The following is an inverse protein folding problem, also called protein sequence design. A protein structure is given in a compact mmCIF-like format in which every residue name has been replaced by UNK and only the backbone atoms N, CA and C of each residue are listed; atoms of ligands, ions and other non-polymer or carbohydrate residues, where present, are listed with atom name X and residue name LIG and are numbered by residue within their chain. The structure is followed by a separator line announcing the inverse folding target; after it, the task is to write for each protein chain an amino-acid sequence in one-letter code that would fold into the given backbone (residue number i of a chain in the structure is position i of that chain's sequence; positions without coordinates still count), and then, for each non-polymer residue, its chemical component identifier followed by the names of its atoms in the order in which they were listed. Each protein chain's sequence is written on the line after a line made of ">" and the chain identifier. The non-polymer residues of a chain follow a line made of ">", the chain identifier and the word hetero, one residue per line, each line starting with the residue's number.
data_IF_051898091161
#
_entry.id   IF_051898091161
#
_cell.length_a   1.000
_cell.length_b   1.000
_cell.length_c   1.000
_cell.angle_alpha   90.00
_cell.angle_beta   90.00
_cell.angle_gamma   90.00
#
_symmetry.space_group_name_H-M   'P 1'
#
loop_
_entity.id
_entity.type
_entity.pdbx_description
1 polymer ?
#
# COMPACT_ATOMS: atom_id res chain seq x y z
N UNK A 1 23.83 3.20 4.11
CA UNK A 1 22.91 3.09 3.38
C UNK A 1 22.80 1.72 2.75
N UNK A 2 22.34 0.74 3.24
CA UNK A 2 22.35 -0.57 2.78
C UNK A 2 21.07 -0.75 1.61
N UNK A 3 21.00 -1.25 0.72
CA UNK A 3 19.84 -1.69 -0.63
C UNK A 3 20.66 -2.81 -1.22
N UNK A 4 19.76 -3.77 -1.49
CA UNK A 4 20.30 -4.56 -2.36
C UNK A 4 19.32 -4.80 -3.58
N UNK A 5 19.33 -5.31 -4.90
CA UNK A 5 18.85 -4.96 -5.81
C UNK A 5 18.36 -6.74 -6.47
N UNK A 6 18.15 -7.66 -5.27
CA UNK A 6 17.86 -8.91 -5.95
C UNK A 6 16.86 -9.32 -7.01
N UNK A 7 17.30 -10.04 -7.90
CA UNK A 7 16.15 -10.94 -8.49
C UNK A 7 15.66 -11.75 -7.84
N UNK A 8 14.36 -12.24 -8.08
CA UNK A 8 13.47 -13.19 -7.37
C UNK A 8 12.26 -14.07 -8.00
N UNK A 9 12.48 -15.56 -8.12
CA UNK A 9 11.20 -15.98 -8.77
C UNK A 9 9.97 -15.51 -8.34
N UNK A 10 9.11 -15.69 -9.16
CA UNK A 10 7.44 -15.31 -8.67
C UNK A 10 6.72 -16.11 -7.43
N UNK A 11 7.46 -17.16 -7.75
CA UNK A 11 7.22 -18.23 -7.11
C UNK A 11 8.06 -18.27 -5.59
N UNK A 12 8.56 -17.87 -5.33
CA UNK A 12 9.39 -17.46 -3.90
C UNK A 12 8.49 -16.49 -3.66
N UNK A 13 8.04 -15.25 -4.10
CA UNK A 13 7.28 -14.11 -3.50
C UNK A 13 5.81 -14.76 -3.07
N UNK A 14 5.40 -15.82 -4.30
CA UNK A 14 3.63 -16.21 -3.63
C UNK A 14 3.89 -17.07 -2.14
N UNK A 15 5.36 -17.84 -2.24
CA UNK A 15 5.68 -18.58 -1.08
C UNK A 15 6.00 -17.86 0.14
N UNK A 16 6.42 -17.23 0.16
CA UNK A 16 6.89 -15.60 0.88
C UNK A 16 5.31 -14.67 1.66
N UNK A 17 4.90 -14.46 0.85
CA UNK A 17 3.51 -14.02 1.02
C UNK A 17 2.24 -15.15 1.74
N UNK A 18 2.48 -16.56 1.53
CA UNK A 18 1.16 -17.21 1.62
C UNK A 18 1.86 -18.06 3.70
N UNK A 19 3.54 -17.99 3.81
CA UNK A 19 3.73 -18.25 4.68
C UNK A 19 4.28 -17.21 5.99
N UNK A 20 3.95 -16.29 4.76
CA UNK A 20 3.78 -14.51 6.38
C UNK A 20 5.38 -14.36 6.33
N UNK A 21 6.59 -14.45 5.47
CA UNK A 21 7.60 -14.12 5.12
C UNK A 21 7.53 -12.94 4.79
N UNK A 22 6.89 -12.41 3.70
CA UNK A 22 6.89 -10.51 3.46
C UNK A 22 5.16 -10.68 3.99
N UNK A 23 5.09 -9.67 4.55
CA UNK A 23 3.85 -9.12 4.99
C UNK A 23 3.69 -7.64 4.29
N UNK A 24 2.49 -6.74 4.73
CA UNK A 24 2.22 -5.37 4.44
C UNK A 24 2.55 -4.69 5.80
N UNK A 25 2.99 -3.61 5.80
CA UNK A 25 2.80 -2.79 6.84
C UNK A 25 1.20 -1.93 7.02
N UNK A 26 0.98 -1.77 8.49
CA UNK A 26 -0.72 -1.81 8.62
C UNK A 26 -1.82 -0.78 8.03
N UNK A 27 -0.40 0.61 7.90
CA UNK A 27 -0.81 2.14 7.32
C UNK A 27 -1.25 1.59 5.74
N UNK A 28 -0.68 0.94 4.81
CA UNK A 28 -1.33 0.68 3.78
C UNK A 28 -2.51 0.58 3.44
N UNK A 29 -3.04 1.16 2.44
CA UNK A 29 -3.86 1.21 2.00
C UNK A 29 -5.04 -0.65 1.89
N UNK A 30 -5.82 -0.52 1.62
CA UNK A 30 -6.71 -2.07 1.42
C UNK A 30 -6.51 -2.60 0.14
N UNK A 31 -6.29 -3.62 -0.15
CA UNK A 31 -6.51 -3.78 -1.72
C UNK A 31 -7.74 -3.21 -1.86
N UNK A 32 -7.39 -2.71 -3.67
CA UNK A 32 -8.42 -2.63 -4.67
C UNK A 32 -7.80 -2.50 -6.00
N UNK A 33 -8.16 -3.72 -6.97
CA UNK A 33 -7.60 -3.58 -7.77
C UNK A 33 -9.42 -4.08 -8.65
N UNK A 34 -9.31 -3.59 -9.95
CA UNK A 34 -10.01 -3.41 -10.52
C UNK A 34 -10.16 -4.79 -11.83
N UNK A 35 -11.11 -5.85 -12.02
CA UNK A 35 -10.55 -7.28 -12.66
C UNK A 35 -9.95 -7.19 -14.57
N UNK A 36 -9.91 -5.99 -15.21
CA UNK A 36 -8.83 -6.26 -15.91
C UNK A 36 -7.56 -5.74 -15.45
N UNK A 37 -7.60 -5.28 -15.01
CA UNK A 37 -6.00 -5.10 -14.30
C UNK A 37 -5.04 -6.49 -13.70
N UNK A 38 -6.07 -7.03 -13.07
CA UNK A 38 -5.76 -8.20 -12.23
C UNK A 38 -5.13 -9.03 -14.21
N UNK A 39 -6.64 -9.27 -15.01
CA UNK A 39 -6.33 -9.88 -16.09
C UNK A 39 -4.90 -9.38 -17.07
N UNK A 40 -4.42 -8.06 -16.77
CA UNK A 40 -3.68 -7.94 -17.84
C UNK A 40 -2.02 -7.41 -17.35
N UNK A 41 -2.21 -8.08 -15.56
CA UNK A 41 -1.02 -8.39 -15.12
C UNK A 41 -0.67 -10.08 -15.38
N UNK A 42 -1.65 -10.90 -15.66
CA UNK A 42 -1.48 -12.04 -15.99
C UNK A 42 -1.22 -12.35 -17.33
N UNK A 43 -1.71 -11.29 -17.98
CA UNK A 43 -1.10 -11.65 -19.74
C UNK A 43 0.62 -11.21 -19.62
N UNK A 44 0.66 -10.25 -18.79
CA UNK A 44 2.16 -9.72 -18.60
C UNK A 44 3.23 -10.95 -18.19
N UNK A 45 2.95 -11.71 -17.28
CA UNK A 45 3.59 -12.41 -16.87
C UNK A 45 3.75 -13.92 -18.05
N UNK A 46 2.60 -14.12 -18.53
CA UNK A 46 2.69 -14.76 -19.54
C UNK A 46 3.12 -14.88 -20.49
N UNK A 47 3.67 -13.72 -21.09
CA UNK A 47 4.39 -12.66 -22.32
C UNK A 47 5.89 -13.15 -21.96
N UNK A 48 6.12 -12.78 -20.36
CA UNK A 48 7.36 -12.64 -20.09
C UNK A 48 7.56 -11.31 -20.19
N UNK A 49 6.65 -10.15 -19.87
CA UNK A 49 7.32 -8.63 -19.83
C UNK A 49 7.56 -7.95 -18.42
N UNK A 50 8.19 -7.42 -18.28
CA UNK A 50 8.45 -6.86 -16.84
C UNK A 50 7.44 -6.38 -16.19
N UNK A 51 6.58 -6.56 -14.96
CA UNK A 51 5.87 -6.50 -14.20
C UNK A 51 6.40 -5.00 -13.80
N UNK A 52 7.70 -4.45 -13.51
CA UNK A 52 7.83 -3.59 -12.71
C UNK A 52 8.85 -4.38 -11.57
N UNK A 53 9.02 -3.13 -10.68
CA UNK A 53 9.89 -3.63 -9.57
C UNK A 53 9.33 -4.04 -7.90
N UNK A 54 9.52 -4.66 -7.03
CA UNK A 54 8.67 -4.76 -5.99
C UNK A 54 9.89 -4.36 -4.85
N UNK A 55 8.91 -3.81 -3.50
CA UNK A 55 10.19 -2.64 -2.42
C UNK A 55 9.61 -3.76 -1.62
N UNK A 56 10.68 -3.46 -0.84
CA UNK A 56 10.82 -4.79 0.17
C UNK A 56 11.67 -3.72 1.17
N UNK A 57 11.36 -3.73 2.71
CA UNK A 57 11.57 -3.06 3.99
C UNK A 57 12.12 -4.89 4.57
N UNK A 58 13.30 -5.17 5.32
CA UNK A 58 13.68 -5.81 6.36
C UNK A 58 13.55 -5.18 7.41
N UNK A 59 12.47 -6.56 8.10
CA UNK A 59 11.96 -6.18 9.42
C UNK A 59 13.35 -6.45 10.58
N UNK A 60 13.24 -5.77 12.31
CA UNK A 60 14.22 -5.45 12.96
C UNK A 60 14.65 -4.15 12.95
N UNK A 61 14.58 -3.54 12.15
CA UNK A 61 14.97 -1.79 12.15
C UNK A 61 14.48 -1.36 13.73
N UNK A 62 16.05 -0.81 14.58
CA UNK A 62 15.45 -0.11 15.47
C UNK A 62 14.76 1.25 15.45
N UNK A 63 14.60 1.43 14.34
CA UNK A 63 13.96 3.11 14.15
C UNK A 63 13.28 2.87 13.35
N UNK A 64 12.56 2.03 12.89
CA UNK A 64 10.93 1.80 12.16
C UNK A 64 10.92 0.07 12.66
N UNK A 65 9.60 0.63 12.91
CA UNK A 65 8.95 -0.21 13.39
C UNK A 65 7.27 -0.19 12.83
N UNK A 66 7.55 -0.87 11.86
CA UNK A 66 6.33 -0.93 11.24
C UNK A 66 5.77 -2.35 11.84
N UNK A 67 4.01 -2.27 12.23
CA UNK A 67 3.16 -3.10 12.42
C UNK A 67 2.80 -3.56 11.04
N UNK A 68 3.14 -5.49 11.43
CA UNK A 68 2.88 -6.18 9.95
C UNK A 68 1.18 -6.60 10.42
N UNK A 69 0.81 -6.95 8.65
CA UNK A 69 -0.39 -7.39 8.45
C UNK A 69 -0.43 -8.46 7.14
N UNK A 70 -0.98 -9.34 7.35
CA UNK A 70 -0.75 -10.54 6.27
C UNK A 70 -1.73 -9.54 4.84
N UNK A 71 -0.68 -9.87 3.82
CA UNK A 71 -1.69 -9.46 2.61
C UNK A 71 -2.73 -10.01 2.46
N UNK A 72 -4.10 -9.26 1.43
CA UNK A 72 -5.11 -9.71 1.59
C UNK A 72 -5.39 -10.99 0.87
N UNK A 73 -6.08 -11.91 1.34
CA UNK A 73 -6.15 -13.24 1.26
C UNK A 73 -5.59 -14.16 1.78
N UNK A 74 -4.72 -13.71 2.32
CA UNK A 74 -3.82 -14.77 3.29
C UNK A 74 -4.33 -14.81 4.54
N UNK A 75 -4.49 -16.42 5.31
CA UNK A 75 -4.90 -16.35 6.68
C UNK A 75 -3.37 -16.80 7.25
N UNK A 76 -2.85 -16.41 8.10
CA UNK A 76 -1.42 -16.88 9.01
C UNK A 76 -1.84 -17.03 10.70
N UNK A 77 -1.32 -17.83 10.85
CA UNK A 77 -1.28 -18.78 12.24
C UNK A 77 -0.81 -16.98 12.77
N UNK A 78 -1.41 -16.59 14.13
CA UNK A 78 -1.18 -16.01 15.17
C UNK A 78 0.31 -15.45 15.78
N UNK A 79 0.86 -14.65 15.71
CA UNK A 79 2.27 -14.89 16.08
C UNK A 79 3.38 -14.79 14.87
N UNK A 80 3.47 -15.33 13.28
CA UNK A 80 3.77 -15.27 12.80
C UNK A 80 4.27 -13.83 12.26
N UNK A 81 5.87 -13.82 12.23
CA UNK A 81 6.20 -12.30 12.29
C UNK A 81 7.06 -12.50 11.15
N UNK A 82 6.78 -11.06 10.37
CA UNK A 82 7.37 -10.76 9.06
C UNK A 82 8.94 -10.74 8.72
N UNK A 83 9.76 -11.14 8.42
CA UNK A 83 10.79 -10.92 7.39
C UNK A 83 11.23 -9.57 6.70
N UNK A 84 10.33 -9.57 5.78
CA UNK A 84 10.23 -8.81 5.00
C UNK A 84 8.92 -8.12 5.29
N UNK A 85 8.54 -6.51 5.05
CA UNK A 85 7.43 -5.73 4.67
C UNK A 85 8.09 -5.04 3.61
N UNK A 86 6.72 -5.22 2.41
CA UNK A 86 6.22 -5.13 1.44
C UNK A 86 6.02 -3.08 1.28
N UNK A 87 7.22 -2.60 0.77
CA UNK A 87 6.68 -1.07 0.69
C UNK A 87 5.83 -0.78 -0.75
N UNK A 88 6.44 -0.95 -1.67
CA UNK A 88 5.89 -0.88 -2.92
C UNK A 88 5.51 -2.25 -3.88
N UNK A 89 4.36 -2.52 -4.40
CA UNK A 89 3.94 -3.64 -5.39
C UNK A 89 2.48 -4.23 -4.77
N UNK A 90 2.20 -3.32 -3.34
CA UNK A 90 0.83 -4.09 -2.91
C UNK A 90 -0.19 -4.72 -3.74
N UNK A 91 -0.42 -4.13 -4.51
CA UNK A 91 -1.62 -4.29 -5.25
C UNK A 91 -1.12 -5.52 -6.18
N UNK A 92 -0.35 -5.37 -6.84
CA UNK A 92 0.54 -6.58 -7.76
C UNK A 92 0.32 -7.46 -7.21
N UNK A 93 1.15 -7.73 -5.54
CA UNK A 93 1.77 -9.24 -5.60
C UNK A 93 0.69 -9.61 -4.57
N UNK A 94 -0.48 -8.55 -4.23
CA UNK A 94 -1.71 -9.38 -4.02
C UNK A 94 -2.64 -10.16 -4.77
N UNK A 95 -2.69 -9.74 -5.83
CA UNK A 95 -3.56 -10.11 -6.83
C UNK A 95 -3.08 -10.99 -7.20
N UNK A 96 -1.63 -11.40 -7.77
CA UNK A 96 -0.92 -12.57 -7.78
C UNK A 96 -0.86 -13.80 -6.70
N UNK A 97 -0.93 -12.95 -5.76
CA UNK A 97 -0.90 -14.14 -4.48
C UNK A 97 -2.28 -15.03 -4.47
N UNK A 98 -3.80 -14.30 -4.53
CA UNK A 98 -4.87 -14.51 -4.54
C UNK A 98 -5.25 -15.41 -5.99
N UNK A 99 -4.75 -14.90 -7.16
CA UNK A 99 -4.96 -15.44 -8.48
C UNK A 99 -4.09 -16.81 -8.71
N UNK A 100 -3.27 -16.81 -8.10
CA UNK A 100 -2.07 -18.02 -8.44
C UNK A 100 -1.76 -18.80 -7.11
N UNK A 101 -2.63 -18.76 -6.17
CA UNK A 101 -2.37 -19.90 -4.78
C UNK A 101 -4.04 -20.18 -4.30
N UNK A 102 -3.49 -21.30 -3.53
CA UNK A 102 -4.88 -21.56 -3.44
C UNK A 102 -6.28 -22.07 -4.19
N UNK A 103 -7.41 -21.29 -3.77
CA UNK A 103 -8.58 -21.54 -4.69
C UNK A 103 -8.63 -20.64 -5.99
N UNK A 104 -7.62 -19.77 -6.22
CA UNK A 104 -7.62 -18.73 -7.18
C UNK A 104 -8.62 -17.76 -7.75
N UNK A 105 -9.47 -17.68 -6.17
CA UNK A 105 -10.27 -16.64 -6.06
C UNK A 105 -10.30 -15.71 -5.48
N UNK A 106 -10.05 -14.07 -6.44
CA UNK A 106 -9.68 -12.72 -6.12
C UNK A 106 -10.97 -11.94 -5.83
N UNK A 107 -10.97 -11.69 -4.62
CA UNK A 107 -11.60 -10.21 -4.78
C UNK A 107 -11.09 -9.09 -5.43
N UNK A 108 -11.78 -8.62 -5.93
CA UNK A 108 -12.15 -7.63 -6.91
C UNK A 108 -13.13 -6.65 -7.23
N UNK A 109 -12.68 -5.49 -7.88
CA UNK A 109 -14.25 -4.53 -8.42
C UNK A 109 -14.49 -4.53 -9.80
N UNK A 110 -15.31 -4.01 -10.60
CA UNK A 110 -15.64 -3.61 -11.69
C UNK A 110 -15.65 -1.92 -11.95
N UNK A 111 -14.69 -1.33 -13.05
CA UNK A 111 -14.90 -0.48 -13.67
C UNK A 111 -15.75 0.64 -12.59
N UNK A 112 -17.24 0.62 -12.03
CA UNK A 112 -17.53 0.96 -11.02
C UNK A 112 -18.15 1.08 -9.69
N UNK A 113 -16.67 0.20 -9.36
CA UNK A 113 -16.38 0.14 -8.02
C UNK A 113 -17.20 -1.19 -7.27
N UNK A 114 -18.48 -1.94 -8.10
CA UNK A 114 -18.87 -2.95 -7.54
C UNK A 114 -18.25 -4.18 -7.03
N UNK A 115 -18.06 -4.51 -6.04
CA UNK A 115 -17.60 -5.79 -5.51
C UNK A 115 -18.14 -7.15 -6.10
N UNK A 116 -16.60 -7.82 -6.34
CA UNK A 116 -17.05 -9.30 -6.98
C UNK A 116 -16.13 -10.33 -6.65
N UNK A 117 -15.58 -11.49 -6.97
CA UNK A 117 -14.83 -12.55 -7.07
C UNK A 117 -14.87 -13.17 -8.90
N UNK A 118 -13.33 -13.11 -8.70
CA UNK A 118 -12.95 -13.52 -10.26
C UNK A 118 -12.04 -14.90 -9.81
N UNK A 119 -12.41 -15.86 -11.30
CA UNK A 119 -10.84 -17.05 -11.00
C UNK A 119 -10.54 -16.51 -12.49
N UNK A 120 -9.05 -16.79 -13.00
CA UNK A 120 -8.58 -16.40 -14.19
C UNK A 120 -8.18 -17.54 -14.70
N UNK A 121 -8.15 -18.05 -15.87
CA UNK A 121 -8.46 -19.19 -16.97
C UNK A 121 -7.10 -18.69 -17.75
N UNK A 122 -6.83 -19.47 -18.58
CA UNK A 122 -6.18 -19.70 -20.29
C UNK A 122 -6.59 -20.26 -20.98
N UNK A 123 -7.33 -20.23 -21.78
CA UNK A 123 -7.35 -21.16 -23.12
C UNK A 123 -5.98 -21.53 -23.82
N UNK A 124 -5.79 -22.69 -23.56
CA UNK A 124 -4.96 -23.24 -24.28
C UNK A 124 -4.80 -23.42 -25.95
N UNK A 125 -5.77 -23.54 -26.77
CA UNK A 125 -5.61 -23.24 -27.97
C UNK A 125 -5.47 -22.10 -28.50
N UNK A 126 -6.02 -20.44 -27.82
CA UNK A 126 -6.00 -19.59 -28.61
C UNK A 126 -4.03 -18.81 -27.47
N UNK A 127 -3.97 -19.53 -26.63
CA UNK A 127 -2.44 -19.37 -26.28
C UNK A 127 -1.56 -19.88 -26.73
N UNK A 128 -1.63 -20.77 -27.78
CA UNK A 128 -0.65 -21.32 -28.48
C UNK A 128 -0.58 -20.64 -29.82
N UNK A 129 -1.61 -20.21 -30.28
CA UNK A 129 -1.38 -19.63 -31.91
C UNK A 129 -0.50 -18.13 -31.44
N UNK A 130 0.24 -17.94 -30.32
CA UNK A 130 0.96 -16.70 -30.10
C UNK A 130 1.29 -16.33 -29.44
N UNK A 131 2.66 -15.32 -29.05
CA UNK A 131 2.40 -14.13 -28.13
C UNK A 131 1.30 -13.09 -27.96
N UNK A 132 0.89 -12.63 -29.43
CA UNK A 132 0.09 -11.97 -29.39
C UNK A 132 -1.88 -12.17 -29.14
N UNK A 133 -1.79 -13.58 -28.99
CA UNK A 133 -3.04 -14.05 -28.90
C UNK A 133 -3.07 -14.28 -26.91
N UNK A 134 -2.30 -14.04 -26.63
CA UNK A 134 -2.01 -13.99 -25.40
C UNK A 134 -3.26 -13.53 -24.30
N UNK A 135 -3.51 -11.81 -24.85
CA UNK A 135 -4.54 -11.16 -24.46
C UNK A 135 -5.49 -11.72 -24.50
N UNK A 136 -5.97 -12.11 -25.80
CA UNK A 136 -7.51 -12.94 -25.87
C UNK A 136 -7.53 -14.39 -24.79
N UNK A 137 -6.47 -14.95 -24.90
CA UNK A 137 -6.16 -16.35 -24.24
C UNK A 137 -6.33 -16.10 -22.91
N UNK A 138 -6.39 -15.58 -22.39
CA UNK A 138 -6.60 -14.96 -20.35
C UNK A 138 -7.87 -14.38 -20.53
N UNK A 139 -8.19 -15.04 -19.75
CA UNK A 139 -10.20 -15.11 -19.66
C UNK A 139 -10.68 -14.56 -17.98
N UNK A 140 -11.48 -13.96 -17.43
CA UNK A 140 -11.83 -13.47 -16.46
C UNK A 140 -13.11 -14.51 -16.19
N UNK A 141 -13.58 -15.52 -15.01
CA UNK A 141 -14.49 -15.33 -15.14
C UNK A 141 -15.01 -15.50 -13.48
N UNK A 142 -16.66 -15.67 -13.42
CA UNK A 142 -16.89 -15.75 -12.05
C UNK A 142 -16.52 -16.74 -11.06
N UNK A 143 -16.44 -15.92 -9.63
CA UNK A 143 -15.89 -16.73 -8.63
C UNK A 143 -16.41 -18.27 -8.13
N UNK A 144 -17.19 -18.44 -9.14
CA UNK A 144 -17.79 -20.01 -8.74
C UNK A 144 -17.69 -20.54 -10.34
N UNK A 145 -16.64 -19.78 -11.37
CA UNK A 145 -15.88 -21.25 -12.47
C UNK A 145 -17.33 -20.96 -13.43
N UNK A 146 -18.39 -20.28 -13.91
CA UNK A 146 -19.38 -20.24 -14.43
C UNK A 146 -19.86 -18.80 -14.85
N UNK A 147 -19.83 -18.92 -16.10
CA UNK A 147 -20.33 -17.73 -17.28
C UNK A 147 -21.65 -18.32 -17.59
N UNK A 148 -22.61 -16.71 -17.64
CA UNK A 148 -23.95 -17.26 -17.55
C UNK A 148 -24.10 -15.57 -18.19
N UNK A 149 -25.44 -16.03 -19.39
CA UNK A 149 -25.96 -14.94 -19.97
C UNK A 149 -27.30 -15.36 -19.86
N UNK A 150 -28.44 -13.68 -20.81
CA UNK A 150 -29.53 -14.20 -20.52
C UNK A 150 -30.76 -13.76 -19.27
N UNK A 151 -29.81 -13.12 -18.27
CA UNK A 151 -30.20 -12.78 -16.40
C UNK A 151 -29.80 -14.84 -16.05
N UNK A 152 -28.87 -15.00 -15.91
CA UNK A 152 -28.61 -15.93 -15.34
C UNK A 152 -28.96 -17.39 -15.71
N UNK A 153 -29.96 -17.34 -16.92
CA UNK A 153 -30.98 -18.86 -17.74
C UNK A 153 -29.71 -19.72 -18.45
N UNK A 154 -28.87 -19.19 -19.38
CA UNK A 154 -28.29 -20.14 -19.85
C UNK A 154 -26.59 -19.76 -19.59
N UNK A 155 -25.47 -21.14 -19.51
CA UNK A 155 -24.85 -21.30 -19.14
C UNK A 155 -24.15 -21.33 -20.17
N UNK A 156 -22.74 -20.15 -20.55
CA UNK A 156 -22.29 -20.33 -21.89
C UNK A 156 -21.17 -20.80 -21.57
N UNK A 157 -20.28 -20.88 -20.28
CA UNK A 157 -19.46 -21.79 -19.90
C UNK A 157 -19.01 -21.95 -18.55
N UNK A 158 -18.77 -23.35 -18.11
CA UNK A 158 -19.03 -23.87 -17.28
C UNK A 158 -17.67 -24.72 -16.52
N UNK A 159 -16.32 -23.50 -15.99
CA UNK A 159 -15.17 -24.24 -15.24
C UNK A 159 -15.39 -24.29 -13.92
N UNK A 160 -16.71 -24.90 -13.20
CA UNK A 160 -16.84 -25.10 -11.84
C UNK A 160 -15.75 -26.00 -11.28
N UNK A 161 -15.63 -27.16 -12.35
CA UNK A 161 -14.66 -28.26 -11.76
C UNK A 161 -14.30 -28.52 -12.45
N UNK A 162 -12.32 -29.54 -12.08
CA UNK A 162 -11.30 -29.60 -12.76
C UNK A 162 -11.95 -30.56 -14.35
N UNK A 163 -12.46 -31.06 -14.08
CA UNK A 163 -13.17 -32.26 -15.33
C UNK A 163 -13.50 -31.27 -16.48
N UNK A 164 -14.64 -30.66 -16.09
CA UNK A 164 -15.11 -29.48 -17.11
C UNK A 164 -13.86 -28.15 -17.51
N UNK A 165 -13.46 -27.90 -16.55
CA UNK A 165 -11.91 -26.85 -17.21
C UNK A 165 -11.32 -27.82 -18.17
N UNK A 166 -10.86 -29.09 -18.03
CA UNK A 166 -10.29 -30.32 -19.08
C UNK A 166 -10.73 -30.20 -20.30
N UNK A 167 -11.99 -30.35 -20.09
CA UNK A 167 -12.89 -30.72 -21.24
C UNK A 167 -12.95 -29.44 -22.25
N UNK A 168 -13.40 -28.38 -21.63
CA UNK A 168 -13.37 -26.96 -22.49
C UNK A 168 -11.70 -26.20 -22.98
N UNK A 169 -10.61 -27.41 -22.00
CA UNK A 169 -9.68 -26.41 -22.85
C UNK A 169 -8.89 -25.75 -22.18
N UNK A 170 -10.16 -24.85 -20.71
CA UNK A 170 -8.82 -23.93 -19.95
C UNK A 170 -8.21 -24.45 -18.80
N UNK A 171 -6.97 -24.10 -18.93
CA UNK A 171 -6.02 -24.12 -17.60
C UNK A 171 -6.22 -22.84 -16.47
N UNK A 172 -6.30 -23.75 -15.70
CA UNK A 172 -6.58 -22.42 -14.48
C UNK A 172 -4.89 -22.01 -13.60
N UNK A 173 -5.10 -20.15 -13.56
CA UNK A 173 -4.21 -20.07 -13.63
C UNK A 173 -3.15 -20.32 -12.41
N UNK A 174 -4.40 -20.39 -10.97
CA UNK A 174 -3.75 -20.90 -10.25
C UNK A 174 -2.95 -22.16 -10.09
N UNK A 175 -2.73 -22.62 -11.35
CA UNK A 175 -1.81 -24.23 -11.13
C UNK A 175 -0.41 -23.83 -11.90
N UNK A 176 -0.80 -22.32 -12.34
CA UNK A 176 1.15 -21.89 -13.10
C UNK A 176 2.33 -22.53 -12.63
N UNK A 177 2.14 -22.52 -10.46
CA UNK A 177 3.28 -22.60 -9.94
C UNK A 177 2.97 -23.69 -8.82
N UNK A 178 1.85 -23.99 -8.81
CA UNK A 178 1.52 -25.62 -7.80
C UNK A 178 2.41 -26.56 -8.62
N UNK A 179 3.08 -26.74 -9.09
CA UNK A 179 3.87 -28.21 -9.42
C UNK A 179 3.80 -29.09 -9.73
N UNK A 180 3.54 -30.11 -8.65
CA UNK A 180 2.68 -31.53 -8.85
C UNK A 180 1.16 -31.47 -9.34
N UNK A 181 0.65 -30.29 -8.88
CA UNK A 181 -0.87 -30.49 -9.15
C UNK A 181 -1.12 -29.97 -10.29
N UNK A 182 -0.01 -28.84 -11.24
CA UNK A 182 -0.05 -28.78 -12.26
C UNK A 182 0.30 -30.00 -13.20
N UNK A 183 1.29 -30.53 -12.87
CA UNK A 183 1.68 -31.64 -13.92
C UNK A 183 0.24 -32.82 -13.47
N UNK A 184 -0.41 -32.95 -12.69
CA UNK A 184 -1.81 -34.07 -12.12
C UNK A 184 -2.98 -33.74 -13.38
N UNK A 185 -2.90 -32.15 -13.37
CA UNK A 185 -4.32 -31.95 -13.58
C UNK A 185 -4.05 -31.84 -15.49
N UNK A 186 -2.75 -31.23 -15.78
CA UNK A 186 -2.18 -31.80 -17.51
C UNK A 186 -1.83 -33.22 -18.07
N UNK A 187 -1.89 -34.42 -16.93
CA UNK A 187 -1.93 -35.78 -17.26
C UNK A 187 -3.08 -36.21 -17.55
N UNK A 188 -4.02 -35.46 -16.99
CA UNK A 188 -5.80 -36.22 -17.08
C UNK A 188 -6.36 -35.74 -18.12
N UNK A 189 -5.78 -34.29 -18.91
CA UNK A 189 -6.28 -33.86 -19.95
C UNK A 189 -6.11 -35.25 -21.32
N UNK A 190 -7.30 -35.76 -22.00
CA UNK A 190 -7.63 -36.29 -23.00
C UNK A 190 -6.96 -35.75 -24.08
N UNK A 191 -6.64 -34.61 -24.52
CA UNK A 191 -5.69 -34.21 -25.41
C UNK A 191 -4.27 -34.36 -25.06
N UNK A 192 -3.41 -35.23 -25.07
CA UNK A 192 -2.35 -34.88 -24.64
C UNK A 192 -1.02 -34.32 -25.27
N UNK A 193 -1.61 -34.23 -26.92
CA UNK A 193 -0.60 -32.98 -27.82
C UNK A 193 -0.48 -31.83 -27.39
N UNK A 194 -2.06 -31.29 -26.83
CA UNK A 194 -2.54 -29.96 -26.61
C UNK A 194 -1.89 -29.46 -24.80
N UNK A 195 -2.01 -30.11 -24.00
CA UNK A 195 -1.34 -30.70 -22.99
C UNK A 195 0.12 -30.50 -22.89
N UNK A 196 0.92 -30.80 -23.70
CA UNK A 196 2.38 -31.13 -23.88
C UNK A 196 2.86 -30.18 -24.26
N UNK A 197 2.17 -29.50 -25.43
CA UNK A 197 2.67 -27.98 -25.68
C UNK A 197 2.42 -26.98 -24.78
N UNK A 198 1.12 -27.23 -24.44
CA UNK A 198 1.07 -25.81 -23.41
C UNK A 198 1.65 -25.80 -22.50
N UNK A 199 2.00 -27.21 -21.98
CA UNK A 199 3.31 -27.26 -20.99
C UNK A 199 4.57 -26.39 -21.43
N UNK A 200 4.88 -26.90 -22.33
CA UNK A 200 6.55 -26.88 -22.86
C UNK A 200 6.16 -24.87 -22.97
N UNK A 201 4.95 -24.65 -23.79
CA UNK A 201 4.98 -23.15 -24.41
C UNK A 201 4.98 -21.86 -23.38
N UNK A 202 3.75 -22.61 -22.27
CA UNK A 202 3.39 -21.15 -21.90
C UNK A 202 3.87 -21.09 -19.82
N UNK A 203 3.45 -22.99 -19.39
CA UNK A 203 3.72 -23.31 -18.27
C UNK A 203 5.03 -23.34 -17.63
N UNK A 204 5.93 -23.78 -18.43
CA UNK A 204 7.37 -23.57 -18.22
C UNK A 204 8.06 -22.38 -18.21
N UNK A 205 8.28 -21.54 -19.19
CA UNK A 205 8.68 -20.53 -19.38
C UNK A 205 8.05 -19.52 -18.14
N UNK A 206 6.80 -19.59 -18.05
CA UNK A 206 5.70 -18.83 -16.80
C UNK A 206 6.67 -18.80 -15.08
N UNK A 207 6.84 -20.31 -15.38
CA UNK A 207 7.45 -21.11 -13.87
C UNK A 207 8.61 -20.29 -13.42
N UNK A 208 9.40 -19.75 -14.18
CA UNK A 208 11.16 -19.24 -14.42
C UNK A 208 10.78 -17.60 -14.18
N UNK A 209 9.54 -17.25 -14.31
CA UNK A 209 9.15 -15.60 -14.32
C UNK A 209 9.80 -15.26 -12.67
N UNK A 210 10.91 -13.97 -13.04
CA UNK A 210 11.28 -13.40 -12.14
C UNK A 210 10.92 -11.79 -11.87
N UNK A 211 11.07 -11.49 -10.63
CA UNK A 211 10.58 -10.12 -10.43
C UNK A 211 11.88 -9.66 -9.95
N UNK A 212 12.28 -8.55 -10.37
CA UNK A 212 13.53 -7.75 -9.32
C UNK A 212 12.94 -6.99 -8.41
N UNK A 213 13.71 -6.72 -7.36
CA UNK A 213 13.26 -6.19 -5.47
C UNK A 213 14.63 -4.81 -5.52
N UNK A 214 13.98 -3.71 -4.87
CA UNK A 214 14.59 -2.86 -3.97
C UNK A 214 14.26 -3.49 -2.53
N UNK A 215 15.68 -4.03 -1.81
CA UNK A 215 15.63 -4.80 -0.38
C UNK A 215 16.51 -3.40 0.25
N UNK A 216 15.77 -2.87 0.79
CA UNK A 216 16.08 -2.12 2.30
C UNK A 216 17.07 -2.95 3.11
N UNK A 217 17.72 -2.35 3.76
CA UNK A 217 18.33 -2.84 5.11
C UNK A 217 17.93 -2.78 6.25
N UNK A 218 18.14 -3.33 7.40
CA UNK A 218 17.87 -2.78 8.90
C UNK A 218 18.73 -1.58 9.21
N UNK A 219 19.59 -1.00 8.73
CA UNK A 219 20.35 0.06 8.71
C UNK A 219 19.48 1.63 8.18
N UNK A 220 18.56 1.26 7.05
CA UNK A 220 17.86 2.68 6.50
C UNK A 220 17.53 2.98 7.46
N UNK A 221 17.73 4.65 7.53
CA UNK A 221 17.13 5.43 8.09
C UNK A 221 15.42 6.10 8.00
N UNK A 222 14.71 6.19 8.94
CA UNK A 222 13.37 6.48 8.71
C UNK A 222 13.07 7.58 6.95
N UNK A 223 14.09 8.75 7.38
CA UNK A 223 13.91 9.73 6.26
C UNK A 223 14.39 9.05 4.92
N UNK A 224 15.44 8.36 4.94
CA UNK A 224 15.31 7.63 3.51
C UNK A 224 14.68 6.47 2.27
N UNK A 225 14.11 5.70 3.85
CA UNK A 225 12.95 5.20 3.73
C UNK A 225 11.91 5.87 3.19
N UNK A 226 11.53 6.96 3.78
CA UNK A 226 10.24 7.96 2.94
C UNK A 226 10.63 8.46 1.60
N UNK A 227 11.55 9.33 1.68
CA UNK A 227 12.55 9.37 0.69
C UNK A 227 12.44 8.47 -0.94
N UNK A 228 12.95 7.12 -0.56
CA UNK A 228 12.88 6.01 -1.66
C UNK A 228 11.42 5.72 -1.89
N UNK A 229 10.23 5.62 -0.98
CA UNK A 229 9.13 5.50 -1.03
C UNK A 229 8.34 6.41 -1.87
N UNK A 230 8.86 7.70 -1.92
CA UNK A 230 8.36 8.85 -2.78
C UNK A 230 8.89 8.46 -4.35
N UNK A 231 10.33 8.46 -4.52
CA UNK A 231 10.53 8.34 -5.56
C UNK A 231 10.37 6.77 -6.68
N UNK A 232 9.94 5.67 -6.27
CA UNK A 232 9.68 4.81 -7.00
C UNK A 232 7.94 4.77 -6.61
N UNK A 233 7.57 4.95 -6.07
CA UNK A 233 5.77 5.29 -6.27
C UNK A 233 5.55 6.43 -7.29
N UNK A 234 5.80 6.74 -8.26
CA UNK A 234 5.90 7.69 -9.65
C UNK A 234 5.03 6.94 -10.88
N UNK A 235 4.43 6.15 -10.57
CA UNK A 235 3.46 5.81 -11.40
C UNK A 235 1.96 4.84 -10.56
N UNK A 236 1.83 5.24 -9.21
CA UNK A 236 0.83 4.72 -8.73
C UNK A 236 0.38 5.42 -7.58
N UNK A 237 -0.79 5.54 -6.84
CA UNK A 237 -0.80 6.56 -6.07
C UNK A 237 0.01 6.87 -4.83
N UNK A 238 0.62 7.97 -5.17
CA UNK A 238 1.71 8.73 -4.55
C UNK A 238 1.63 8.69 -2.61
N UNK A 239 2.18 8.09 -2.04
CA UNK A 239 1.56 8.23 -0.48
C UNK A 239 1.94 9.83 -0.36
N UNK A 240 1.23 10.50 0.25
CA UNK A 240 0.88 11.96 1.01
C UNK A 240 2.07 11.62 2.40
N UNK A 241 2.47 12.85 2.11
CA UNK A 241 3.61 12.98 3.55
C UNK A 241 2.59 12.53 5.27
N UNK A 242 1.64 12.72 4.84
CA UNK A 242 0.83 12.19 6.36
C UNK A 242 0.88 10.67 6.27
N UNK A 243 0.58 9.73 5.48
CA UNK A 243 0.37 8.72 5.56
C UNK A 243 1.99 8.02 5.64
N UNK A 244 3.41 9.19 5.29
CA UNK A 244 4.38 8.19 5.95
C UNK A 244 4.94 8.52 7.12
N UNK A 245 4.35 9.38 7.48
CA UNK A 245 4.32 10.38 9.45
C UNK A 245 3.11 9.00 10.03
N UNK A 246 2.43 9.15 9.85
CA UNK A 246 1.26 8.38 10.02
C UNK A 246 2.10 6.58 10.25
N UNK A 247 2.78 6.31 9.13
CA UNK A 247 3.80 4.83 9.66
C UNK A 247 4.92 4.71 10.41
N UNK A 248 5.46 6.36 10.74
CA UNK A 248 6.82 6.58 11.27
C UNK A 248 5.81 6.65 12.73
N UNK A 249 4.99 7.05 13.54
CA UNK A 249 4.85 7.13 14.33
C UNK A 249 4.06 6.03 15.27
N UNK A 250 3.39 5.44 14.39
CA UNK A 250 3.33 4.03 14.65
C UNK A 250 4.23 2.92 15.53
N UNK A 251 4.99 3.50 14.39
CA UNK A 251 6.30 2.31 15.46
C UNK A 251 7.08 3.46 16.84
N UNK A 252 6.74 4.25 16.58
CA UNK A 252 7.50 4.93 17.62
C UNK A 252 7.62 4.15 19.15
N UNK A 253 8.85 3.65 19.30
CA UNK A 253 8.93 2.53 20.25
C UNK A 253 9.24 3.21 22.02
N UNK A 254 9.19 4.45 22.04
CA UNK A 254 9.20 5.17 23.28
C UNK A 254 7.62 5.75 24.03
N UNK A 255 7.14 6.02 22.91
CA UNK A 255 5.68 6.28 23.16
C UNK A 255 5.05 4.79 23.58
N UNK A 256 5.21 3.69 22.46
CA UNK A 256 4.69 2.60 22.90
C UNK A 256 5.10 2.34 24.26
N UNK A 257 6.34 2.39 24.57
CA UNK A 257 6.95 2.10 26.36
C UNK A 257 6.45 2.57 27.25
N UNK A 258 5.17 3.82 26.97
CA UNK A 258 5.26 4.73 27.82
C UNK A 258 3.63 4.44 27.97
N UNK A 259 2.95 4.06 27.07
CA UNK A 259 1.44 4.13 26.49
C UNK A 259 0.65 3.01 26.80
N UNK A 260 1.47 2.13 26.15
CA UNK A 260 1.41 0.41 26.27
C UNK A 260 0.24 0.22 25.11
N UNK A 261 0.78 1.51 23.72
CA UNK A 261 -0.05 1.54 22.20
C UNK A 261 0.44 1.96 21.62
N UNK A 262 -0.07 1.82 20.63
CA UNK A 262 0.89 2.42 18.86
C UNK A 262 0.37 4.18 19.12
N UNK A 263 0.89 4.66 18.64
CA UNK A 263 0.59 6.48 18.37
C UNK A 263 -0.13 6.01 17.00
N UNK A 264 -1.71 7.03 17.28
CA UNK A 264 -2.49 6.77 15.84
C UNK A 264 -2.84 8.15 15.29
N UNK A 265 -2.01 8.41 13.99
CA UNK A 265 -2.09 9.52 13.84
C UNK A 265 -3.26 10.15 13.02
N UNK A 266 -3.90 8.90 12.18
CA UNK A 266 -5.01 9.27 12.06
C UNK A 266 -6.57 9.81 12.65
N UNK A 267 -5.72 8.90 13.47
CA UNK A 267 -7.26 9.26 15.01
C UNK A 267 -7.27 10.38 15.45
N UNK A 268 -5.68 10.89 15.72
CA UNK A 268 -5.54 12.13 16.42
C UNK A 268 -6.03 13.50 15.55
N UNK A 269 -5.63 13.36 14.09
CA UNK A 269 -6.44 14.14 13.03
C UNK A 269 -7.88 13.91 13.29
N UNK A 270 -8.41 13.30 13.31
CA UNK A 270 -9.74 12.75 13.04
C UNK A 270 -10.31 14.00 14.12
N UNK A 271 -9.92 13.52 15.42
CA UNK A 271 -10.26 14.30 16.71
C UNK A 271 -9.83 16.14 16.48
N UNK A 272 -8.55 16.41 16.08
CA UNK A 272 -8.34 17.40 15.38
C UNK A 272 -9.32 18.05 14.44
N UNK A 273 -9.86 17.67 13.45
CA UNK A 273 -10.62 18.03 12.76
C UNK A 273 -11.90 18.10 13.12
N UNK A 274 -12.85 17.72 14.28
CA UNK A 274 -13.62 17.98 14.79
C UNK A 274 -13.81 19.15 15.55
N UNK A 275 -12.68 19.16 16.48
CA UNK A 275 -12.35 20.47 17.36
C UNK A 275 -12.05 21.49 15.57
N UNK A 276 -11.76 21.65 14.70
CA UNK A 276 -11.73 22.69 13.71
C UNK A 276 -13.45 23.21 12.76
N UNK A 277 -13.87 22.15 13.25
CA UNK A 277 -15.14 21.83 12.32
C UNK A 277 -16.14 23.12 13.19
N UNK A 278 -15.94 23.32 14.56
CA UNK A 278 -16.54 24.88 14.76
C UNK A 278 -16.12 26.28 14.50
N UNK A 279 -15.15 25.94 13.66
CA UNK A 279 -14.26 26.70 13.16
C UNK A 279 -14.26 27.43 11.36
N UNK A 280 -15.62 28.09 10.99
CA UNK A 280 -15.56 28.36 9.37
C UNK A 280 -14.21 28.68 8.56
N UNK A 281 -13.37 29.45 9.37
CA UNK A 281 -11.73 29.47 8.87
C UNK A 281 -11.22 28.55 8.51
N UNK A 282 -11.16 27.69 9.87
CA UNK A 282 -10.36 26.25 9.57
C UNK A 282 -11.03 24.71 8.74
N UNK A 283 -12.12 25.12 8.51
CA UNK A 283 -13.28 23.64 7.96
C UNK A 283 -12.24 23.77 6.41
N UNK A 284 -11.68 24.71 5.71
CA UNK A 284 -11.31 24.02 4.79
C UNK A 284 -9.24 22.71 5.42
N UNK A 285 -8.85 23.20 6.18
CA UNK A 285 -7.81 22.61 6.69
C UNK A 285 -7.72 21.23 6.70
N UNK A 286 -6.17 20.71 5.42
CA UNK A 286 -6.41 19.41 5.30
C UNK A 286 -5.39 18.98 6.32
N UNK A 287 -5.01 17.36 6.65
CA UNK A 287 -4.29 17.05 7.02
C UNK A 287 -2.33 17.00 6.94
N UNK A 288 -1.95 17.71 5.51
CA UNK A 288 -1.12 18.44 5.22
C UNK A 288 -0.87 19.80 5.89
N UNK A 289 -1.80 20.38 5.89
CA UNK A 289 -1.55 21.61 6.28
C UNK A 289 -1.70 21.53 7.28
N UNK A 290 -1.98 21.10 8.34
CA UNK A 290 -1.90 20.56 9.87
C UNK A 290 -0.59 20.44 10.05
N UNK A 291 0.17 19.52 9.42
CA UNK A 291 1.61 19.00 9.78
C UNK A 291 2.20 20.26 9.45
N UNK A 292 2.08 20.92 7.98
CA UNK A 292 3.11 21.79 7.85
C UNK A 292 3.20 22.82 8.87
N UNK A 293 2.08 22.90 9.50
CA UNK A 293 1.72 24.07 10.98
C UNK A 293 2.56 23.71 11.51
N UNK A 294 2.42 22.24 12.24
CA UNK A 294 2.99 21.62 13.45
C UNK A 294 4.82 21.74 12.84
N UNK A 295 5.13 21.91 12.38
CA UNK A 295 7.00 21.46 11.78
C UNK A 295 7.54 23.34 11.58
N UNK A 296 6.40 23.80 10.76
CA UNK A 296 6.70 25.74 10.97
C UNK A 296 6.78 25.86 12.70
N UNK A 297 6.07 24.99 13.58
CA UNK A 297 6.25 25.83 14.86
C UNK A 297 7.38 25.14 15.48
N UNK A 298 7.85 23.78 15.26
CA UNK A 298 8.59 22.85 15.45
C UNK A 298 10.17 23.44 15.89
N UNK A 299 10.15 23.81 14.11
CA UNK A 299 11.35 24.62 13.05
C UNK A 299 11.94 25.91 13.87
N UNK A 300 10.65 26.54 14.47
CA UNK A 300 10.55 27.91 14.77
C UNK A 300 11.27 28.08 16.10
N UNK A 301 10.84 26.32 16.94
CA UNK A 301 11.26 26.33 18.12
C UNK A 301 12.98 25.93 18.50
N UNK A 302 13.07 25.30 17.63
CA UNK A 302 14.46 24.50 17.36
C UNK A 302 15.32 25.91 16.69
N UNK A 303 14.87 27.02 16.22
CA UNK A 303 15.86 28.09 15.89
C UNK A 303 16.06 29.10 17.03
N UNK A 304 15.05 29.09 17.73
CA UNK A 304 14.95 30.00 19.16
C UNK A 304 15.43 29.65 20.18
N UNK A 305 15.70 28.50 20.24
CA UNK A 305 16.35 27.52 21.57
C UNK A 305 18.21 27.24 21.08
N UNK A 306 18.50 27.39 19.68
CA UNK A 306 19.53 27.70 18.95
C UNK A 306 20.09 29.15 19.50
N UNK A 307 21.34 29.41 19.88
CA UNK A 307 22.36 30.12 20.37
C UNK A 307 23.60 30.06 19.67
N UNK A 308 23.39 29.52 18.51
CA UNK A 308 24.21 29.77 17.19
C UNK A 308 24.73 30.63 16.37
N UNK A 309 25.66 31.35 16.12
CA UNK A 309 26.00 32.38 14.98
C UNK A 309 24.97 32.08 13.72
N UNK A 310 24.54 30.98 13.58
CA UNK A 310 23.82 30.39 12.52
C UNK A 310 22.72 29.44 12.66
N UNK A 311 21.65 30.00 13.56
CA UNK A 311 20.29 29.17 13.48
C UNK A 311 20.02 28.07 12.23
N UNK A 312 19.31 26.95 12.87
CA UNK A 312 18.64 26.55 11.94
C UNK A 312 17.59 27.35 11.20
N UNK A 313 17.15 26.83 9.81
CA UNK A 313 15.82 27.83 9.26
C UNK A 313 14.82 27.72 9.78
N UNK A 314 13.98 28.10 10.13
CA UNK A 314 12.89 27.91 9.97
C UNK A 314 11.62 27.81 9.08
N UNK A 315 11.55 26.34 8.77
CA UNK A 315 10.83 26.08 7.62
C UNK A 315 9.68 24.97 7.52
N UNK A 316 8.66 24.54 6.82
CA UNK A 316 7.82 23.10 6.88
C UNK A 316 8.08 23.09 5.51
N UNK A 317 9.00 22.95 4.90
CA UNK A 317 9.43 22.39 3.40
C UNK A 317 8.62 20.69 3.71
N UNK A 318 8.66 20.10 2.63
CA UNK A 318 8.34 18.82 2.75
C UNK A 318 9.05 17.93 3.30
N UNK A 319 10.76 18.38 3.01
CA UNK A 319 11.94 17.44 3.59
C UNK A 319 11.31 17.94 5.07
N UNK A 320 11.70 19.14 5.39
CA UNK A 320 11.41 19.10 7.02
C UNK A 320 9.98 18.54 7.75
N UNK A 321 9.17 18.48 6.91
CA UNK A 321 7.56 17.54 7.58
C UNK A 321 8.27 16.41 7.46
N UNK A 322 8.66 15.70 6.64
CA UNK A 322 9.39 14.27 6.64
C UNK A 322 10.18 13.81 7.88
N UNK A 323 11.02 14.77 8.46
CA UNK A 323 12.19 15.13 9.71
C UNK A 323 11.09 14.67 11.03
N UNK A 324 10.28 15.20 11.01
CA UNK A 324 9.28 15.43 12.24
C UNK A 324 9.27 13.77 12.96
N UNK A 325 10.10 14.27 14.11
CA UNK A 325 9.64 12.87 15.63
C UNK A 325 8.44 12.71 15.72
N UNK A 326 7.93 11.95 16.70
CA UNK A 326 6.81 12.12 17.32
C UNK A 326 6.40 13.10 18.18
N UNK A 327 7.95 13.35 19.03
CA UNK A 327 7.81 14.12 20.23
C UNK A 327 7.80 15.70 19.48
N UNK A 328 8.43 15.65 18.49
CA UNK A 328 8.22 17.10 18.14
C UNK A 328 6.47 17.28 17.50
N UNK A 329 6.11 16.49 16.82
CA UNK A 329 4.66 16.45 16.78
C UNK A 329 3.69 16.79 18.08
N UNK A 330 3.86 15.67 18.95
CA UNK A 330 3.02 16.17 20.17
C UNK A 330 2.81 17.44 21.37
N UNK A 331 3.50 18.38 21.13
CA UNK A 331 4.87 20.03 22.05
C UNK A 331 3.70 20.43 21.08
N UNK A 332 4.10 21.14 19.45
CA UNK A 332 3.10 22.03 19.08
C UNK A 332 2.05 21.47 18.76
N UNK A 333 1.17 20.11 18.51
CA UNK A 333 -0.14 20.00 18.59
C UNK A 333 -0.74 20.26 19.51
N UNK A 334 -0.32 20.31 20.56
CA UNK A 334 -0.81 21.14 21.98
C UNK A 334 -1.49 22.42 21.92
N UNK A 335 -0.30 23.19 21.13
CA UNK A 335 -0.98 24.46 21.08
C UNK A 335 -2.02 24.94 19.71
N UNK A 336 -1.62 24.12 18.63
CA UNK A 336 -2.20 24.44 17.90
C UNK A 336 -4.11 24.10 18.33
N UNK A 337 -3.65 22.81 18.40
CA UNK A 337 -5.41 22.39 18.99
C UNK A 337 -5.90 22.71 20.61
N UNK A 338 -4.95 23.71 21.19
CA UNK A 338 -6.06 24.58 22.49
C UNK A 338 -6.40 25.30 22.13
N UNK A 339 -6.18 25.91 20.82
CA UNK A 339 -6.84 27.45 20.51
C UNK A 339 -8.81 27.12 20.42
N UNK A 340 -8.86 26.13 20.09
CA UNK A 340 -10.37 25.88 20.31
C UNK A 340 -11.52 25.81 21.63
N UNK A 341 -10.18 26.12 22.34
CA UNK A 341 -11.63 25.98 24.20
C UNK A 341 -11.47 27.41 25.02
N UNK A 342 -10.82 28.21 24.05
CA UNK A 342 -11.05 29.89 25.47
C UNK A 342 -12.06 31.18 24.61
N UNK A 343 -12.70 30.61 23.82
CA UNK A 343 -14.20 31.62 23.27
C UNK A 343 -15.37 31.72 23.66
N UNK A 344 -15.46 31.55 25.33
CA UNK A 344 -16.34 32.20 26.05
C UNK A 344 -15.90 32.93 26.71
N UNK A 345 -16.41 34.91 26.37
CA UNK A 345 -16.40 35.67 26.98
C UNK A 345 -17.21 36.02 28.46
N UNK A 346 -16.31 35.58 29.50
CA UNK A 346 -16.98 35.58 30.94
C UNK A 346 -16.80 36.65 31.41
N UNK A 347 -17.24 37.98 31.16
CA UNK A 347 -17.35 38.86 32.24
C UNK A 347 -17.01 38.75 33.80
N UNK A 348 -16.09 38.22 34.19
CA UNK A 348 -15.74 38.49 35.73
C UNK A 348 -14.00 38.10 36.56
N UNK A 349 -13.39 39.20 36.17
CA UNK A 349 -12.57 39.54 37.34
C UNK A 349 -10.95 38.62 37.21
N UNK A 350 -10.42 39.63 37.22
CA UNK A 350 -8.64 39.38 37.43
C UNK A 350 -7.66 38.60 36.71
N UNK A 351 -7.22 38.37 35.73
CA UNK A 351 -5.52 38.28 35.38
C UNK A 351 -5.99 37.94 33.79
N UNK A 352 -5.42 39.03 32.96
CA UNK A 352 -5.55 38.81 31.56
C UNK A 352 -4.34 38.17 31.07
N UNK A 353 -4.26 36.69 30.23
CA UNK A 353 -3.03 36.55 29.42
C UNK A 353 -2.58 37.22 28.42
N UNK A 354 -1.50 36.98 29.06
CA UNK A 354 -0.55 38.17 28.25
C UNK A 354 -0.21 38.30 26.78
N UNK A 355 -0.88 39.41 25.81
CA UNK A 355 -1.06 39.62 24.67
C UNK A 355 -0.14 38.79 23.57
N UNK A 356 1.10 38.01 23.98
CA UNK A 356 1.74 37.01 23.60
C UNK A 356 1.21 36.08 22.02
N UNK A 357 0.01 35.50 22.93
CA UNK A 357 -0.35 34.18 21.94
C UNK A 357 -0.98 35.08 21.08
N UNK A 358 -2.00 35.98 20.80
CA UNK A 358 -3.18 36.03 19.90
C UNK A 358 -2.19 36.69 18.55
N UNK A 359 -1.13 37.88 18.96
CA UNK A 359 -0.05 37.96 17.83
C UNK A 359 0.62 37.50 16.77
N UNK A 360 0.49 36.00 17.46
CA UNK A 360 1.38 35.04 16.84
C UNK A 360 0.22 34.34 15.82
N UNK A 361 -0.54 33.95 16.23
CA UNK A 361 -1.96 33.54 15.45
C UNK A 361 -2.26 34.24 13.89
N UNK A 362 -2.51 35.41 14.60
CA UNK A 362 -2.38 36.56 13.03
C UNK A 362 -1.31 36.67 12.37
N UNK A 363 -0.03 36.36 12.77
CA UNK A 363 0.87 36.10 11.98
C UNK A 363 1.22 34.96 11.06
N UNK A 364 0.61 33.73 11.69
CA UNK A 364 1.05 32.24 10.83
C UNK A 364 -0.39 32.51 10.09
N UNK A 365 -1.71 32.73 10.86
CA UNK A 365 -2.36 33.17 9.34
C UNK A 365 -2.39 34.36 8.33
N UNK A 366 -1.57 35.18 8.60
CA UNK A 366 -1.41 35.92 7.88
C UNK A 366 -0.59 35.77 6.35
N UNK A 367 0.19 35.09 7.23
CA UNK A 367 1.55 34.36 6.30
C UNK A 367 1.69 33.10 5.43
N UNK A 368 0.40 32.24 6.18
CA UNK A 368 -0.53 31.11 5.20
C UNK A 368 -0.94 31.79 4.10
N UNK A 369 -1.48 32.80 4.09
CA UNK A 369 -2.39 33.25 2.83
C UNK A 369 -1.34 33.60 2.05
N UNK A 370 0.07 34.56 2.47
CA UNK A 370 1.02 35.00 1.89
C UNK A 370 1.64 33.79 0.82
N UNK A 371 2.28 32.92 1.40
CA UNK A 371 2.78 31.68 1.24
C UNK A 371 2.05 30.74 0.34
N UNK A 372 0.56 30.56 -0.16
CA UNK A 372 -0.01 30.26 -0.41
C UNK A 372 -0.52 30.86 -1.95
N UNK A 373 -0.52 32.45 -1.84
CA UNK A 373 -0.40 32.98 -3.11
C UNK A 373 0.80 33.22 -3.84
N UNK A 374 2.33 32.82 -3.46
CA UNK A 374 3.49 32.68 -4.08
C UNK A 374 3.72 31.59 -4.55
N UNK A 375 2.95 30.31 -4.44
CA UNK A 375 3.11 29.04 -4.72
C UNK A 375 1.77 28.58 -6.27
N UNK A 376 1.39 30.08 -6.63
CA UNK A 376 0.51 29.69 -7.91
C UNK A 376 1.30 30.25 -9.28
#
# INVERSE_FOLDING_TARGET
>A
MGFQTPLYELSEYLKWTTNGKIQLPDFQRGYKWEDERIRQLLVTILRGHPLGVVMLLRTGNDQIRFKPRPVEGVTLQPGVAADLLLLDGQQRLTSLTQALTGGGVVATEDSRGKKMTRRYYVDMKTALLGEDRIDDAVVSVPGDGVVRSNFGKDVDLDLSDADKERAEGYFPVRLLFAGAETVTWLFAMEDKDLASQFHASIVQPAGTYNIPAIELDTATSKSAVATVFEKVNTGGLSLNVFELLTATFAGDKAYYDEHGEDFRLNDDWRETQLKFAGYPALSAVENTDFLQAVTMLTTLQRNRADSSERPPAVSAKREDVLKLELTDYLVPRQVVGSFSGSGKLGTSGSAAPTWTSWGRFQAIASWGRTVLYSMR
#
